data_IF_696962129890
#
_entry.id   IF_696962129890
#
_cell.length_a   1.000
_cell.length_b   1.000
_cell.length_c   1.000
_cell.angle_alpha   90.00
_cell.angle_beta   90.00
_cell.angle_gamma   90.00
#
_symmetry.space_group_name_H-M   'P 1'
#
loop_
_entity.id
_entity.type
_entity.pdbx_description
1 polymer ?
#
# COMPACT_ATOMS: atom_id res chain seq x y z
N UNK A 1 -13.22 -3.66 -4.08
CA UNK A 1 -13.16 -3.68 -2.92
C UNK A 1 -12.01 -5.44 -2.60
N UNK A 2 -12.04 -6.19 -4.15
CA UNK A 2 -11.46 -7.25 -4.18
C UNK A 2 -9.76 -7.44 -3.97
N UNK A 3 -9.46 -6.53 -4.36
CA UNK A 3 -7.67 -6.57 -4.37
C UNK A 3 -7.48 -6.72 -2.58
N UNK A 4 -7.93 -5.69 -2.08
CA UNK A 4 -7.47 -6.20 -0.59
C UNK A 4 -7.89 -7.57 -0.11
N UNK A 5 -9.06 -7.76 0.15
CA UNK A 5 -9.37 -8.96 0.88
C UNK A 5 -8.71 -10.14 0.19
N UNK A 6 -8.56 -9.94 -1.18
CA UNK A 6 -7.56 -11.35 -1.86
C UNK A 6 -6.31 -11.33 -1.40
N UNK A 7 -5.11 -9.65 -1.17
CA UNK A 7 -4.22 -9.79 -0.64
C UNK A 7 -4.12 -10.20 1.15
N UNK A 8 -5.32 -9.75 1.80
CA UNK A 8 -5.20 -10.21 3.08
C UNK A 8 -5.59 -11.66 3.43
N UNK A 9 -5.78 -12.18 2.81
CA UNK A 9 -5.91 -13.98 2.34
C UNK A 9 -5.04 -14.29 1.69
N UNK A 10 -4.31 -13.77 1.02
CA UNK A 10 -2.80 -14.34 0.21
C UNK A 10 -2.01 -13.96 1.18
N UNK A 11 -1.48 -13.10 2.10
CA UNK A 11 -0.86 -12.67 2.72
C UNK A 11 -0.73 -13.24 4.93
N UNK A 12 -2.19 -13.38 5.15
CA UNK A 12 -2.71 -14.21 6.07
C UNK A 12 -2.78 -12.90 7.28
N UNK A 13 -2.56 -11.69 6.35
CA UNK A 13 -2.58 -10.65 7.55
C UNK A 13 -3.35 -9.57 6.90
N UNK A 14 -3.75 -8.27 8.03
CA UNK A 14 -4.41 -7.18 7.40
C UNK A 14 -3.63 -5.97 6.39
N UNK A 15 -3.67 -5.99 5.01
CA UNK A 15 -3.34 -4.92 4.19
C UNK A 15 -4.13 -3.54 4.24
N UNK A 16 -3.20 -2.48 4.53
CA UNK A 16 -3.98 -1.57 4.06
C UNK A 16 -3.48 -1.42 2.46
N UNK A 17 -4.60 -1.03 1.78
CA UNK A 17 -4.59 -0.83 -0.47
C UNK A 17 -4.52 0.98 -0.15
N UNK A 18 -3.74 1.58 -0.39
CA UNK A 18 -3.45 3.11 -1.10
C UNK A 18 -2.95 3.27 -1.89
N UNK A 19 -3.34 4.43 -2.62
CA UNK A 19 -2.83 5.06 -3.96
C UNK A 19 -2.40 5.79 -3.56
N UNK A 20 -1.22 5.99 -4.91
CA UNK A 20 -0.22 7.51 -4.66
C UNK A 20 -0.94 8.75 -4.79
N UNK A 21 -2.08 8.56 -5.09
CA UNK A 21 -2.89 9.94 -4.85
C UNK A 21 -3.13 10.16 -3.77
N UNK A 22 -3.70 9.23 -3.17
CA UNK A 22 -4.32 9.38 -1.43
C UNK A 22 -3.24 9.90 -0.28
N UNK A 23 -2.15 10.00 -0.52
CA UNK A 23 -1.05 10.02 0.00
C UNK A 23 -0.82 11.61 0.21
N UNK A 24 -1.21 11.83 1.58
CA UNK A 24 -0.84 13.33 1.85
C UNK A 24 0.27 13.97 1.57
N UNK A 25 0.44 15.19 0.75
CA UNK A 25 1.41 15.67 0.22
C UNK A 25 2.62 15.64 1.53
N UNK A 26 2.63 15.79 2.50
CA UNK A 26 3.55 15.65 3.84
C UNK A 26 4.33 14.60 4.00
N UNK A 27 3.64 13.59 3.73
CA UNK A 27 3.97 12.46 3.75
C UNK A 27 4.65 11.56 2.69
N UNK A 28 3.70 12.11 1.52
CA UNK A 28 4.39 11.49 0.22
C UNK A 28 5.61 11.32 -0.05
N UNK A 29 6.82 12.03 0.33
CA UNK A 29 8.14 12.45 0.08
C UNK A 29 8.66 11.23 0.73
N UNK A 30 8.31 11.14 2.09
CA UNK A 30 9.45 9.96 2.92
C UNK A 30 8.87 8.69 2.52
N UNK A 31 7.23 8.34 2.27
CA UNK A 31 6.87 7.03 1.99
C UNK A 31 7.60 6.52 0.39
N UNK A 32 7.87 7.58 -0.08
CA UNK A 32 8.09 7.03 -1.46
C UNK A 32 9.38 6.53 -1.43
N UNK A 33 10.18 7.39 -0.42
CA UNK A 33 12.05 6.72 -0.83
C UNK A 33 11.76 5.69 -0.16
N UNK A 34 10.94 4.85 0.68
CA UNK A 34 10.78 4.04 1.50
C UNK A 34 10.33 2.48 0.91
N UNK A 35 9.69 3.28 -0.23
CA UNK A 35 8.91 2.01 -1.01
C UNK A 35 10.08 1.12 -1.61
N UNK A 36 9.57 -0.85 -1.69
CA UNK A 36 10.29 -1.15 -2.27
C UNK A 36 9.11 -2.25 -3.14
N UNK A 37 9.51 -2.08 -4.04
CA UNK A 37 8.67 -2.32 -5.50
C UNK A 37 9.24 -4.51 -5.30
N UNK A 38 8.06 -4.70 -5.61
CA UNK A 38 8.06 -6.59 -5.58
C UNK A 38 8.14 -6.77 -7.40
N UNK A 39 8.67 -7.57 -7.76
CA UNK A 39 9.53 -7.78 -8.87
C UNK A 39 8.11 -8.89 -9.28
#
# INVERSE_FOLDING_TARGET
>A
MDLKFYLENLFQCKVDLVTKSSIKPYLKKRILEEVIYAA
#
